data_IF_207671484808
#
_entry.id   IF_207671484808
#
_cell.length_a   1.000
_cell.length_b   1.000
_cell.length_c   1.000
_cell.angle_alpha   90.00
_cell.angle_beta   90.00
_cell.angle_gamma   90.00
#
_symmetry.space_group_name_H-M   'P 1'
#
loop_
_entity.id
_entity.type
_entity.pdbx_description
1 polymer ?
#
# COMPACT_ATOMS: atom_id res chain seq x y z
N UNK A 1 -6.72 7.34 -1.58
CA UNK A 1 -8.01 7.26 -2.05
C UNK A 1 -8.15 6.30 -3.41
N UNK A 2 -9.04 5.78 -3.84
CA UNK A 2 -9.07 4.96 -4.96
C UNK A 2 -10.03 5.79 -5.87
N UNK A 3 -10.13 6.13 -6.71
CA UNK A 3 -11.08 7.32 -7.17
C UNK A 3 -11.96 6.47 -8.59
N UNK A 4 -13.22 6.62 -8.68
CA UNK A 4 -14.34 5.80 -9.54
C UNK A 4 -15.07 7.40 -10.24
N UNK A 5 -14.94 8.05 -11.24
CA UNK A 5 -15.47 8.73 -12.03
C UNK A 5 -16.89 8.53 -12.47
N UNK A 6 -17.98 8.95 -12.95
CA UNK A 6 -19.47 8.99 -13.36
C UNK A 6 -19.42 10.35 -13.87
N UNK A 7 -20.58 10.02 -14.53
CA UNK A 7 -21.19 11.27 -15.63
C UNK A 7 -21.11 12.62 -14.75
N UNK A 8 -21.82 12.76 -13.32
CA UNK A 8 -21.76 14.09 -13.20
C UNK A 8 -21.00 14.43 -11.37
N UNK A 9 -20.06 12.86 -11.46
CA UNK A 9 -19.63 12.59 -9.89
C UNK A 9 -18.32 11.68 -9.61
N UNK A 10 -17.55 12.33 -8.42
CA UNK A 10 -16.62 11.25 -8.02
C UNK A 10 -16.90 10.54 -6.88
N UNK A 11 -16.71 8.57 -6.84
CA UNK A 11 -16.73 8.41 -5.77
C UNK A 11 -15.80 7.70 -5.61
N UNK A 12 -15.31 8.18 -4.17
CA UNK A 12 -14.12 7.95 -3.15
C UNK A 12 -13.81 6.93 -2.15
N UNK A 13 -13.04 6.32 -2.22
CA UNK A 13 -12.71 5.19 -1.68
C UNK A 13 -11.71 5.08 -0.50
N UNK A 14 -11.31 5.21 0.40
CA UNK A 14 -10.37 4.89 1.04
C UNK A 14 -9.50 4.08 1.03
N UNK A 15 -8.17 4.30 0.88
CA UNK A 15 -6.91 3.20 -0.21
C UNK A 15 -7.08 2.61 1.25
N UNK A 16 -7.05 2.73 3.04
CA UNK A 16 -6.88 1.86 3.92
C UNK A 16 -8.59 1.10 4.40
N UNK A 17 -9.09 1.93 3.87
CA UNK A 17 -10.54 0.73 4.02
C UNK A 17 -10.35 -0.52 2.74
N UNK A 18 -9.42 -0.70 1.68
CA UNK A 18 -9.29 -1.41 0.75
C UNK A 18 -8.51 -2.10 1.09
N UNK A 19 -7.65 -1.90 2.04
CA UNK A 19 -6.67 -2.85 2.57
C UNK A 19 -7.08 -3.82 3.95
N UNK A 20 -7.83 -2.77 4.38
CA UNK A 20 -8.48 -3.68 5.09
C UNK A 20 -9.79 -4.69 4.88
N UNK A 21 -10.38 -4.43 3.74
CA UNK A 21 -11.12 -5.28 2.65
C UNK A 21 -10.72 -6.52 2.31
N UNK A 22 -9.16 -6.39 1.70
CA UNK A 22 -7.87 -6.95 0.86
C UNK A 22 -7.52 -7.87 2.20
N UNK A 23 -7.70 -7.63 3.46
CA UNK A 23 -6.96 -8.37 4.91
C UNK A 23 -8.23 -9.62 5.23
N UNK A 24 -9.46 -8.99 5.00
CA UNK A 24 -10.69 -9.88 5.20
C UNK A 24 -10.97 -11.06 4.26
N UNK A 25 -10.47 -10.63 2.64
CA UNK A 25 -11.17 -11.57 1.57
C UNK A 25 -9.65 -12.91 1.86
N UNK A 26 -8.17 -12.20 1.94
CA UNK A 26 -7.32 -13.13 2.51
C UNK A 26 -6.90 -14.15 3.84
N UNK A 27 -8.01 -13.55 4.70
CA UNK A 27 -8.11 -14.33 5.89
C UNK A 27 -9.19 -15.68 5.72
N UNK A 28 -9.92 -15.52 4.49
CA UNK A 28 -11.05 -16.74 4.34
C UNK A 28 -10.34 -17.13 2.50
N UNK A 29 -9.15 -16.84 2.19
CA UNK A 29 -9.00 -17.55 0.94
C UNK A 29 -8.03 -18.44 0.90
N UNK A 30 -8.40 -19.76 0.84
CA UNK A 30 -8.05 -21.05 0.23
C UNK A 30 -8.88 -22.25 1.52
N UNK A 31 -7.85 -23.46 1.91
CA UNK A 31 -8.27 -24.35 2.94
C UNK A 31 -8.22 -23.87 3.96
N UNK A 32 -8.70 -25.05 5.08
CA UNK A 32 -8.29 -24.95 6.58
C UNK A 32 -6.66 -25.26 6.58
N UNK A 33 -6.21 -26.29 5.64
CA UNK A 33 -4.36 -26.80 5.72
C UNK A 33 -4.16 -25.32 5.19
N UNK A 34 -3.78 -24.60 4.38
CA UNK A 34 -3.64 -23.42 3.75
C UNK A 34 -4.07 -22.40 5.17
N UNK A 35 -4.67 -21.82 5.83
CA UNK A 35 -5.32 -20.99 6.96
C UNK A 35 -3.76 -21.42 8.38
N UNK A 36 -3.56 -22.45 8.48
CA UNK A 36 -2.89 -23.11 9.55
C UNK A 36 -1.57 -23.27 9.33
N UNK A 37 -0.97 -23.21 7.80
CA UNK A 37 0.35 -23.00 7.54
C UNK A 37 1.33 -22.05 8.06
N UNK A 38 2.71 -21.58 8.98
CA UNK A 38 3.15 -20.89 9.43
C UNK A 38 4.00 -19.81 8.28
N UNK A 39 3.14 -18.71 8.55
CA UNK A 39 3.20 -17.76 7.40
C UNK A 39 2.40 -17.17 6.95
N UNK A 40 1.19 -17.77 6.84
CA UNK A 40 0.09 -17.59 6.30
C UNK A 40 -0.93 -16.36 6.99
N UNK A 41 -0.50 -16.54 8.29
CA UNK A 41 -1.40 -15.50 9.66
C UNK A 41 -0.26 -13.42 8.64
N UNK A 42 1.58 -14.26 8.73
CA UNK A 42 2.15 -12.51 8.30
C UNK A 42 1.78 -11.95 7.06
N UNK A 43 1.24 -13.16 5.89
CA UNK A 43 0.76 -12.98 4.58
C UNK A 43 -1.16 -12.13 4.73
N UNK A 44 -1.91 -12.39 5.81
CA UNK A 44 -2.85 -11.92 6.04
C UNK A 44 -2.69 -10.49 6.96
N UNK A 45 -2.06 -10.41 7.92
CA UNK A 45 -1.50 -9.39 8.56
C UNK A 45 -0.77 -8.24 7.18
N UNK A 46 -0.22 -8.48 6.71
CA UNK A 46 0.53 -7.63 5.31
C UNK A 46 -0.70 -7.29 4.48
N UNK A 47 -1.79 -8.22 3.91
CA UNK A 47 -2.97 -7.64 3.17
C UNK A 47 -3.79 -6.60 3.87
N UNK A 48 -3.91 -6.98 5.34
CA UNK A 48 -4.71 -6.11 6.19
C UNK A 48 -4.06 -4.00 6.25
N UNK A 49 -2.54 -4.59 6.41
CA UNK A 49 -1.76 -3.19 6.45
C UNK A 49 -0.77 -2.89 5.22
N UNK A 50 -1.39 -3.09 4.06
CA UNK A 50 -0.60 -2.67 3.29
C UNK A 50 -0.56 -1.19 2.43
N UNK A 51 -1.54 -0.44 2.76
CA UNK A 51 -2.16 0.37 2.41
C UNK A 51 -2.41 1.57 3.72
N UNK A 52 -1.77 1.27 4.78
CA UNK A 52 -1.13 1.63 6.22
C UNK A 52 -1.16 2.88 6.25
N UNK A 53 -0.22 3.40 4.96
CA UNK A 53 -0.18 4.44 4.88
C UNK A 53 -1.13 5.95 4.71
N UNK A 54 -1.96 5.23 4.00
CA UNK A 54 -3.18 6.27 3.92
C UNK A 54 -3.88 6.56 4.84
N UNK A 55 -3.90 6.13 5.93
CA UNK A 55 -5.08 6.36 7.22
C UNK A 55 -5.52 7.69 7.21
N UNK A 56 -4.56 8.74 7.34
CA UNK A 56 -4.38 10.25 7.17
C UNK A 56 -5.32 10.74 5.68
N UNK A 57 -3.81 10.19 5.34
CA UNK A 57 -4.12 11.15 4.03
C UNK A 57 -5.72 10.86 2.86
N UNK A 58 -6.26 9.95 3.31
CA UNK A 58 -7.70 9.15 2.88
C UNK A 58 -8.66 10.33 3.55
N UNK A 59 -8.72 10.64 4.65
CA UNK A 59 -9.39 11.78 4.89
C UNK A 59 -9.37 13.17 4.58
N UNK A 60 -8.42 13.89 3.47
CA UNK A 60 -7.98 14.82 3.06
C UNK A 60 -7.74 14.80 1.95
N UNK A 61 -9.03 14.38 1.11
CA UNK A 61 -8.49 13.98 -0.58
C UNK A 61 -8.08 15.65 -1.06
N UNK A 62 -6.79 15.33 -1.66
CA UNK A 62 -6.53 16.68 -3.06
C UNK A 62 -7.20 16.71 -3.98
N UNK A 63 -6.87 17.98 -4.12
CA UNK A 63 -7.41 18.14 -5.78
C UNK A 63 -6.42 18.32 -6.86
N UNK A 64 -6.30 17.48 -8.09
CA UNK A 64 -5.40 17.38 -9.06
C UNK A 64 -6.05 18.65 -10.01
N UNK A 65 -5.50 20.08 -9.88
CA UNK A 65 -6.06 20.94 -10.86
C UNK A 65 -5.55 20.86 -12.15
N UNK A 66 -4.39 19.86 -12.62
CA UNK A 66 -4.15 19.94 -13.83
C UNK A 66 -5.28 19.31 -14.52
N UNK A 67 -5.47 17.80 -13.75
CA UNK A 67 -5.97 16.86 -14.73
C UNK A 67 -7.66 17.11 -14.52
N UNK A 68 -8.19 18.57 -13.44
CA UNK A 68 -9.54 18.95 -12.45
C UNK A 68 -10.37 17.52 -12.15
N UNK A 69 -9.63 16.74 -11.51
CA UNK A 69 -10.32 15.95 -10.57
C UNK A 69 -9.02 15.59 -9.46
N UNK A 70 -9.89 14.74 -8.44
CA UNK A 70 -9.26 14.16 -7.21
C UNK A 70 -8.02 13.07 -7.51
N UNK A 71 -7.11 13.49 -6.74
CA UNK A 71 -5.80 12.52 -6.73
C UNK A 71 -5.88 11.17 -6.29
N UNK A 72 -6.23 10.00 -7.73
CA UNK A 72 -5.98 8.77 -7.29
C UNK A 72 -4.69 7.80 -6.44
N UNK A 73 -4.98 7.50 -5.94
CA UNK A 73 -3.30 6.74 -5.44
C UNK A 73 -2.26 6.45 -6.44
N UNK A 74 -2.85 6.12 -7.50
CA UNK A 74 -1.69 5.84 -8.64
C UNK A 74 -1.17 6.93 -9.14
N UNK A 75 -2.06 8.21 -9.44
CA UNK A 75 -1.38 9.85 -9.63
C UNK A 75 -0.99 10.37 -8.42
N UNK A 76 -0.89 10.10 -7.26
CA UNK A 76 -0.62 10.79 -6.33
C UNK A 76 1.30 10.65 -6.56
N UNK A 77 1.47 12.14 -6.32
CA UNK A 77 3.02 12.85 -6.09
C UNK A 77 3.60 12.01 -4.98
N UNK A 78 4.88 11.15 -6.44
CA UNK A 78 5.46 10.35 -5.45
C UNK A 78 6.27 11.43 -4.01
N UNK A 79 6.88 12.35 -4.00
CA UNK A 79 7.45 13.19 -3.21
C UNK A 79 6.49 13.02 -1.77
N UNK A 80 5.03 13.04 -2.21
CA UNK A 80 4.15 13.09 -0.96
C UNK A 80 3.88 11.32 -0.57
N UNK A 81 4.13 10.48 -1.55
CA UNK A 81 3.30 9.04 -1.58
C UNK A 81 4.38 8.31 -0.82
N UNK A 82 5.50 8.49 -1.20
CA UNK A 82 6.67 7.91 -0.64
C UNK A 82 6.90 8.36 1.01
N UNK A 83 6.64 8.98 1.47
CA UNK A 83 6.71 9.27 3.04
C UNK A 83 5.49 8.65 3.68
N UNK A 84 4.73 7.89 3.39
CA UNK A 84 3.51 7.67 3.53
C UNK A 84 3.10 6.05 3.46
N UNK A 85 4.37 5.79 2.70
CA UNK A 85 4.94 4.18 2.36
C UNK A 85 5.93 3.84 3.19
N UNK A 86 6.76 4.49 3.57
CA UNK A 86 8.09 4.32 4.14
C UNK A 86 7.05 4.34 5.90
N UNK A 87 6.40 5.07 6.32
CA UNK A 87 5.69 4.85 7.81
C UNK A 87 4.97 3.82 8.29
N UNK A 88 4.24 3.52 7.03
CA UNK A 88 3.08 2.59 6.41
C UNK A 88 3.94 0.84 6.82
N UNK A 89 5.27 0.96 6.00
CA UNK A 89 6.20 -0.20 6.24
C UNK A 89 6.42 -0.19 7.56
N UNK A 90 7.25 0.85 8.08
CA UNK A 90 7.68 0.93 9.24
C UNK A 90 7.08 0.40 10.23
N UNK A 91 5.21 0.88 10.48
CA UNK A 91 4.57 0.22 11.39
C UNK A 91 4.17 -0.83 10.82
N UNK A 92 3.77 -1.28 10.15
CA UNK A 92 3.82 -2.76 9.93
C UNK A 92 4.55 -3.40 10.43
N UNK A 93 5.98 -3.84 10.10
CA UNK A 93 7.14 -3.97 10.54
C UNK A 93 7.37 -4.32 12.35
N UNK A 94 6.53 -2.71 12.98
CA UNK A 94 6.45 -3.24 14.33
C UNK A 94 5.99 -3.59 14.90
N UNK A 95 3.93 -4.52 14.05
CA UNK A 95 3.35 -4.75 14.25
C UNK A 95 3.83 -6.54 13.99
N UNK A 96 4.02 -6.80 12.45
CA UNK A 96 5.07 -8.08 12.59
C UNK A 96 6.08 -7.93 11.29
N UNK A 97 6.65 -8.12 11.23
CA UNK A 97 8.64 -7.80 10.89
C UNK A 97 8.15 -8.72 9.25
N UNK A 98 8.07 -9.94 9.07
CA UNK A 98 7.50 -10.50 8.00
C UNK A 98 6.37 -9.68 7.11
N UNK A 99 4.94 -9.07 7.59
CA UNK A 99 4.36 -8.10 6.90
C UNK A 99 4.80 -7.43 6.38
N UNK A 100 5.43 -6.54 7.47
CA UNK A 100 6.32 -5.21 6.84
C UNK A 100 7.13 -5.65 5.92
N UNK A 101 8.14 -6.52 5.69
CA UNK A 101 9.03 -6.72 4.41
C UNK A 101 8.44 -7.21 3.18
N UNK A 102 7.02 -8.16 3.51
CA UNK A 102 5.88 -8.32 2.09
C UNK A 102 5.40 -6.77 1.73
N UNK A 103 4.92 -5.83 2.70
CA UNK A 103 4.61 -4.89 2.14
C UNK A 103 5.38 -3.99 1.50
N UNK A 104 6.39 -3.86 2.06
CA UNK A 104 7.86 -3.44 1.12
C UNK A 104 8.02 -3.50 -0.03
N UNK A 105 7.92 -4.72 -0.42
CA UNK A 105 8.23 -5.66 -1.61
C UNK A 105 6.98 -5.49 -2.68
N UNK A 106 5.74 -5.20 -1.98
CA UNK A 106 4.66 -4.98 -2.79
C UNK A 106 4.59 -3.54 -3.01
N UNK A 107 4.62 -2.63 -2.24
CA UNK A 107 5.02 -0.83 -2.50
C UNK A 107 5.75 -0.97 -3.47
N UNK A 108 7.37 -1.47 -3.47
CA UNK A 108 8.48 -1.22 -4.17
C UNK A 108 8.33 -1.45 -6.29
N UNK A 109 7.32 -2.43 -5.47
CA UNK A 109 6.81 -3.17 -7.18
C UNK A 109 6.46 -1.84 -8.06
N UNK A 110 5.82 -1.31 -7.34
CA UNK A 110 5.08 0.08 -8.42
C UNK A 110 5.68 0.85 -9.10
N UNK A 111 7.45 0.45 -8.81
CA UNK A 111 8.40 1.30 -9.06
C UNK A 111 9.34 0.68 -10.15
N UNK A 112 9.50 -0.38 -10.67
CA UNK A 112 9.86 -1.19 -11.51
C UNK A 112 10.48 -1.10 -12.72
N UNK A 113 9.48 -0.29 -13.48
CA UNK A 113 9.44 0.24 -14.73
C UNK A 113 10.33 1.90 -14.77
N UNK A 114 10.16 2.65 -13.11
CA UNK A 114 10.00 3.95 -13.48
C UNK A 114 11.70 4.34 -13.08
N UNK A 115 12.28 5.49 -13.41
CA UNK A 115 13.52 5.80 -13.75
C UNK A 115 13.73 7.18 -13.41
N UNK A 116 12.69 7.72 -12.29
CA UNK A 116 12.72 9.29 -11.71
C UNK A 116 13.96 8.65 -10.06
N UNK A 117 14.61 9.94 -9.68
CA UNK A 117 15.61 9.47 -8.82
C UNK A 117 15.07 9.35 -7.35
N UNK A 118 13.72 9.81 -6.88
CA UNK A 118 12.97 9.41 -5.58
C UNK A 118 12.51 8.24 -5.89
N UNK A 119 11.62 7.89 -6.71
CA UNK A 119 11.37 5.87 -7.44
C UNK A 119 12.35 4.89 -7.15
N UNK A 120 13.19 5.60 -7.72
CA UNK A 120 14.98 4.69 -7.60
C UNK A 120 15.32 4.66 -6.24
N UNK A 121 15.41 5.27 -5.27
CA UNK A 121 16.37 5.37 -4.13
C UNK A 121 15.64 4.78 -3.36
N UNK A 122 14.21 5.14 -3.45
CA UNK A 122 13.16 4.00 -2.51
C UNK A 122 13.27 2.56 -2.84
N UNK A 123 13.00 2.40 -3.90
CA UNK A 123 13.28 1.14 -4.67
C UNK A 123 14.69 0.01 -3.95
N UNK A 124 15.33 1.06 -4.69
CA UNK A 124 16.99 0.55 -3.67
C UNK A 124 16.99 0.30 -2.26
N UNK A 125 15.99 1.07 -1.40
CA UNK A 125 16.62 1.24 -0.17
C UNK A 125 15.52 -0.44 0.36
N UNK A 126 14.43 -0.21 -0.25
CA UNK A 126 13.59 -1.73 0.49
C UNK A 126 14.33 -3.02 -0.54
N UNK A 127 14.85 -2.72 -1.80
CA UNK A 127 15.60 -4.31 -1.56
C UNK A 127 16.53 -4.51 -0.89
N UNK A 128 17.35 -3.61 -0.69
CA UNK A 128 18.44 -4.15 0.68
C UNK A 128 17.73 -4.62 1.90
N UNK A 129 16.42 -4.64 2.19
CA UNK A 129 15.88 -5.28 3.27
C UNK A 129 15.90 -6.77 3.18
N UNK A 130 15.83 -7.12 1.70
CA UNK A 130 15.92 -8.39 1.43
C UNK A 130 16.91 -9.19 2.12
N UNK A 131 18.07 -8.54 1.87
CA UNK A 131 19.53 -9.44 2.53
C UNK A 131 19.72 -9.39 3.38
N UNK A 132 19.03 -8.78 4.96
CA UNK A 132 18.73 -8.42 5.93
C UNK A 132 18.21 -9.29 7.07
N UNK A 133 17.27 -10.24 6.57
CA UNK A 133 16.23 -10.73 7.20
C UNK A 133 16.80 -12.46 7.03
#
# INVERSE_FOLDING_TARGET
MIIRSRSDEWVLFNQHEHGMFTGQLARCWGDDIRLKRSGFTDVVTACFEHDRGWQVEDHVPRFNESEAMPYDFTSFPDPLKIPLYEKGITEAAFMNKRAGYLISQHLSSFYEAQTDDLATKFKQQEEKKEGAN
#
